data_IF_639462964977
#
_entry.id   IF_639462964977
#
_cell.length_a   1.000
_cell.length_b   1.000
_cell.length_c   1.000
_cell.angle_alpha   90.00
_cell.angle_beta   90.00
_cell.angle_gamma   90.00
#
_symmetry.space_group_name_H-M   'P 1'
#
loop_
_entity.id
_entity.type
_entity.pdbx_description
1 polymer ?
#
# COMPACT_ATOMS: atom_id res chain seq x y z
N UNK A 1 4.72 19.87 -8.71
CA UNK A 1 5.36 18.45 -9.22
C UNK A 1 4.62 17.82 -9.49
N UNK A 2 4.25 16.99 -10.00
CA UNK A 2 3.97 15.45 -10.41
C UNK A 2 2.28 15.21 -10.01
N UNK A 3 0.99 15.68 -10.39
CA UNK A 3 0.13 14.40 -10.55
C UNK A 3 0.09 13.77 -11.74
N UNK A 4 1.12 13.10 -11.52
CA UNK A 4 1.15 11.68 -12.18
C UNK A 4 0.53 10.24 -11.45
N UNK A 5 -0.93 10.25 -11.10
CA UNK A 5 -1.14 9.52 -10.68
C UNK A 5 -1.04 7.85 -11.66
N UNK A 6 0.02 7.70 -11.28
CA UNK A 6 0.34 5.74 -10.97
C UNK A 6 -0.42 4.86 -10.27
N UNK A 7 -1.34 4.28 -10.84
CA UNK A 7 -2.04 3.34 -10.64
C UNK A 7 -1.14 2.50 -9.43
N UNK A 8 -1.58 1.61 -8.29
CA UNK A 8 -0.78 1.31 -8.06
C UNK A 8 -0.98 -0.39 -8.61
N UNK A 9 -1.59 -0.78 -9.34
CA UNK A 9 -1.68 -1.87 -9.99
C UNK A 9 -0.57 -1.34 -11.28
N UNK A 10 -0.20 -0.18 -11.87
CA UNK A 10 1.16 -0.09 -12.72
C UNK A 10 2.06 -0.14 -11.88
N UNK A 11 2.36 -0.15 -11.06
CA UNK A 11 3.34 0.59 -9.89
C UNK A 11 3.82 -1.13 -9.16
N UNK A 12 2.76 -1.78 -9.42
CA UNK A 12 3.22 -3.32 -8.79
C UNK A 12 3.88 -4.21 -10.47
N UNK A 13 2.80 -4.07 -11.21
CA UNK A 13 3.75 -4.61 -12.80
C UNK A 13 5.37 -4.10 -12.98
N UNK A 14 5.63 -2.71 -12.43
CA UNK A 14 6.12 -2.13 -12.55
C UNK A 14 7.92 -2.66 -11.89
N UNK A 15 7.48 -3.50 -11.04
CA UNK A 15 8.58 -3.77 -9.70
C UNK A 15 7.95 -5.25 -9.17
N UNK A 16 8.46 -5.92 -10.03
CA UNK A 16 8.08 -7.51 -9.90
C UNK A 16 8.98 -8.13 -9.00
N UNK A 17 9.62 -7.38 -8.27
CA UNK A 17 11.25 -7.86 -7.61
C UNK A 17 10.65 -7.25 -5.82
N UNK A 18 9.30 -6.25 -6.40
CA UNK A 18 8.58 -6.26 -4.48
C UNK A 18 8.35 -7.11 -4.15
N UNK A 19 8.72 -7.79 -3.07
CA UNK A 19 8.55 -8.90 -1.99
C UNK A 19 7.50 -8.72 -0.74
N UNK A 20 7.43 -7.30 -0.37
CA UNK A 20 6.76 -6.65 0.64
C UNK A 20 6.50 -5.29 0.77
N UNK A 21 5.05 -5.11 1.20
CA UNK A 21 4.75 -3.51 1.48
C UNK A 21 4.59 -3.30 3.22
N UNK A 22 4.83 -2.26 3.42
CA UNK A 22 4.70 -1.91 4.88
C UNK A 22 3.49 -1.21 5.00
N UNK A 23 2.26 -1.73 5.52
CA UNK A 23 1.00 -0.76 6.00
C UNK A 23 1.04 0.05 7.16
N UNK A 24 1.45 1.67 7.18
CA UNK A 24 1.03 1.90 8.39
C UNK A 24 0.04 2.86 8.77
N UNK A 25 -0.47 2.38 9.92
CA UNK A 25 -1.63 3.50 10.41
C UNK A 25 -1.63 3.70 11.92
N UNK A 26 -1.60 5.42 11.99
CA UNK A 26 -1.46 5.85 13.33
C UNK A 26 -2.95 5.23 13.91
N UNK A 27 -2.90 4.97 15.51
CA UNK A 27 -3.73 4.76 16.28
C UNK A 27 -4.06 6.26 17.07
N UNK A 28 -4.95 6.58 17.59
CA UNK A 28 -5.49 7.80 18.26
C UNK A 28 -5.02 8.24 19.37
N UNK A 29 -3.84 7.54 19.82
CA UNK A 29 -2.69 8.37 20.50
C UNK A 29 -1.65 8.48 19.50
N UNK A 30 -1.69 8.91 18.24
CA UNK A 30 -0.84 9.65 17.42
C UNK A 30 0.65 8.20 17.66
N UNK A 31 0.28 6.71 17.91
CA UNK A 31 1.55 5.88 17.74
C UNK A 31 1.08 5.17 16.15
N UNK A 32 1.80 5.09 15.52
CA UNK A 32 2.37 4.40 14.06
C UNK A 32 2.83 2.81 14.56
N UNK A 33 1.39 2.04 13.50
CA UNK A 33 1.57 0.88 13.96
C UNK A 33 1.74 0.13 12.53
N UNK A 34 2.86 -0.86 12.22
CA UNK A 34 3.33 -1.30 10.89
C UNK A 34 2.46 -2.43 11.03
N UNK A 35 2.22 -3.14 9.69
CA UNK A 35 2.10 -4.32 9.44
C UNK A 35 2.55 -4.60 7.79
N UNK A 36 3.75 -5.22 7.78
CA UNK A 36 4.25 -6.13 6.58
C UNK A 36 3.30 -7.39 5.86
N UNK A 37 3.14 -6.54 4.55
CA UNK A 37 2.41 -7.84 3.56
C UNK A 37 2.96 -8.18 2.48
N UNK A 38 2.51 -9.20 1.76
CA UNK A 38 2.76 -9.18 0.26
C UNK A 38 1.73 -8.11 -0.58
N UNK A 39 2.75 -7.86 -1.54
CA UNK A 39 1.89 -6.69 -2.37
C UNK A 39 0.61 -7.16 -3.14
N UNK A 40 0.18 -8.60 -2.92
CA UNK A 40 -0.96 -9.33 -3.64
C UNK A 40 -2.31 -8.52 -2.20
N UNK A 41 -1.91 -8.51 -0.89
CA UNK A 41 -3.12 -7.69 0.00
C UNK A 41 -3.57 -6.83 -0.33
N UNK A 42 -2.46 -5.46 -0.67
CA UNK A 42 -3.00 -4.40 -1.19
C UNK A 42 -4.89 -4.17 -2.29
N UNK A 43 -4.77 -5.74 -3.08
CA UNK A 43 -6.51 -5.24 -3.86
C UNK A 43 -7.30 -5.64 -2.96
N UNK A 44 -7.13 -6.27 -1.80
CA UNK A 44 -7.87 -6.63 -0.64
C UNK A 44 -8.33 -5.46 0.56
N UNK A 45 -7.58 -4.35 0.40
CA UNK A 45 -7.23 -3.40 1.35
C UNK A 45 -7.91 -2.16 0.69
N UNK A 46 -7.80 -1.78 -0.49
CA UNK A 46 -8.92 -1.29 -1.52
C UNK A 46 -10.59 -1.30 -1.49
N UNK A 47 -10.53 -2.46 -1.44
CA UNK A 47 -11.97 -2.92 -1.24
C UNK A 47 -12.86 -2.44 0.00
N UNK A 48 -12.13 -2.52 0.78
CA UNK A 48 -12.65 -1.54 2.29
C UNK A 48 -12.73 -0.41 2.28
N UNK A 49 -12.89 0.64 1.39
CA UNK A 49 -12.76 1.50 1.23
C UNK A 49 -13.94 2.54 -0.03
N UNK A 50 -14.97 1.63 -0.39
CA UNK A 50 -15.78 1.80 -1.52
C UNK A 50 -17.10 2.02 -0.93
#
# INVERSE_FOLDING_TARGET
>A
MGTGSVSTDAFLKAHPELQFVDLLIPDINGIVRGKRVDPSALLKVRALNN
#
